data_IF_862752512333
#
_entry.id   IF_862752512333
#
_cell.length_a   1.000
_cell.length_b   1.000
_cell.length_c   1.000
_cell.angle_alpha   90.00
_cell.angle_beta   90.00
_cell.angle_gamma   90.00
#
_symmetry.space_group_name_H-M   'P 1'
#
loop_
_entity.id
_entity.type
_entity.pdbx_description
1 polymer ?
#
# COMPACT_ATOMS: atom_id res chain seq x y z
N UNK A 1 -49.20 -0.77 -25.15
CA UNK A 1 -49.38 -1.61 -26.08
C UNK A 1 -49.27 -2.90 -25.65
N UNK A 2 -49.89 -3.55 -25.21
CA UNK A 2 -49.71 -4.71 -24.67
C UNK A 2 -49.92 -6.06 -24.93
N UNK A 3 -48.64 -6.84 -25.41
CA UNK A 3 -48.40 -7.99 -25.78
C UNK A 3 -49.14 -9.19 -25.26
N UNK A 4 -49.01 -10.44 -25.66
CA UNK A 4 -49.95 -11.61 -24.71
C UNK A 4 -49.19 -12.02 -23.97
N UNK A 5 -49.66 -12.66 -22.74
CA UNK A 5 -48.45 -13.21 -22.08
C UNK A 5 -48.81 -14.65 -21.21
N UNK A 6 -48.56 -15.94 -21.93
CA UNK A 6 -48.35 -16.98 -21.38
C UNK A 6 -47.39 -17.08 -19.95
N UNK A 7 -47.47 -16.79 -18.63
CA UNK A 7 -47.09 -17.10 -17.19
C UNK A 7 -46.91 -18.51 -16.87
N UNK A 8 -45.61 -19.33 -17.29
CA UNK A 8 -45.66 -20.23 -16.66
C UNK A 8 -44.81 -20.01 -15.21
N UNK A 9 -44.84 -20.41 -14.14
CA UNK A 9 -43.91 -20.45 -12.57
C UNK A 9 -43.63 -21.58 -12.09
N UNK A 10 -42.28 -21.68 -12.22
CA UNK A 10 -41.62 -23.31 -11.72
C UNK A 10 -41.19 -22.59 -10.38
N UNK A 11 -42.04 -23.49 -9.05
CA UNK A 11 -40.92 -23.35 -7.73
C UNK A 11 -40.51 -24.46 -7.42
N UNK A 12 -38.88 -24.70 -6.98
CA UNK A 12 -38.52 -25.63 -6.19
C UNK A 12 -37.57 -25.06 -5.80
N UNK A 13 -37.75 -25.45 -4.56
CA UNK A 13 -35.98 -25.38 -3.54
C UNK A 13 -35.87 -23.67 -2.97
N UNK A 14 -36.65 -23.06 -3.30
CA UNK A 14 -36.88 -21.26 -2.93
C UNK A 14 -36.66 -20.65 -3.74
N UNK A 15 -36.15 -20.98 -5.15
CA UNK A 15 -35.99 -20.20 -6.57
C UNK A 15 -37.36 -20.06 -6.98
N UNK A 16 -37.68 -19.30 -6.95
CA UNK A 16 -39.38 -19.02 -8.68
C UNK A 16 -38.84 -18.08 -9.79
N UNK A 17 -38.85 -19.27 -10.67
CA UNK A 17 -38.76 -19.19 -11.96
C UNK A 17 -39.85 -18.94 -12.81
N UNK A 18 -39.64 -17.16 -13.43
CA UNK A 18 -40.86 -16.83 -14.21
C UNK A 18 -40.84 -16.95 -16.11
N UNK A 19 -41.13 -17.50 -16.49
CA UNK A 19 -41.28 -17.94 -18.31
C UNK A 19 -42.75 -16.88 -18.61
N UNK A 20 -42.12 -16.18 -19.92
CA UNK A 20 -43.68 -15.57 -20.30
C UNK A 20 -43.52 -15.23 -22.19
N UNK A 21 -44.08 -15.95 -22.48
CA UNK A 21 -44.16 -16.16 -24.09
C UNK A 21 -45.55 -15.39 -24.76
N UNK A 22 -45.18 -14.48 -25.52
CA UNK A 22 -46.07 -13.79 -26.36
C UNK A 22 -46.23 -14.38 -28.20
N UNK A 23 -47.64 -13.56 -28.30
CA UNK A 23 -47.75 -14.13 -29.98
C UNK A 23 -47.55 -12.33 -30.62
N UNK A 24 -47.29 -11.70 -29.74
CA UNK A 24 -46.95 -10.17 -30.15
C UNK A 24 -48.53 -9.47 -30.95
N UNK A 25 -49.49 -10.28 -30.44
CA UNK A 25 -51.10 -9.75 -31.26
C UNK A 25 -51.69 -9.11 -29.98
N UNK A 26 -51.92 -7.83 -29.95
CA UNK A 26 -52.84 -6.37 -29.55
C UNK A 26 -54.28 -6.38 -29.23
N UNK A 27 -54.57 -7.68 -30.03
CA UNK A 27 -56.29 -8.10 -29.55
C UNK A 27 -56.56 -8.78 -28.47
N UNK A 28 -55.68 -9.75 -27.73
CA UNK A 28 -56.31 -10.62 -27.06
C UNK A 28 -55.00 -10.80 -25.59
N UNK A 29 -54.70 -9.30 -25.38
CA UNK A 29 -54.20 -8.89 -24.05
C UNK A 29 -54.28 -8.79 -22.46
N UNK A 30 -54.29 -9.13 -21.76
CA UNK A 30 -54.92 -9.15 -20.10
C UNK A 30 -53.93 -8.06 -19.19
N UNK A 31 -52.62 -8.21 -19.58
CA UNK A 31 -52.02 -7.30 -18.85
C UNK A 31 -51.07 -6.42 -19.69
N UNK A 32 -50.54 -5.70 -18.87
CA UNK A 32 -49.67 -4.38 -19.44
C UNK A 32 -48.13 -4.88 -19.04
N UNK A 33 -47.69 -4.10 -20.14
CA UNK A 33 -45.87 -4.40 -19.51
C UNK A 33 -45.61 -3.85 -18.36
N UNK A 34 -45.85 -2.53 -17.68
CA UNK A 34 -45.83 -1.94 -16.30
C UNK A 34 -46.67 -3.29 -15.42
N UNK A 35 -47.69 -3.84 -15.67
CA UNK A 35 -48.67 -4.71 -14.74
C UNK A 35 -47.30 -5.83 -14.57
N UNK A 36 -46.91 -6.30 -15.50
CA UNK A 36 -45.78 -7.98 -15.66
C UNK A 36 -44.57 -7.41 -14.78
N UNK A 37 -43.86 -6.08 -15.07
CA UNK A 37 -42.75 -5.70 -14.04
C UNK A 37 -43.29 -5.93 -12.88
N UNK A 38 -44.44 -5.13 -12.76
CA UNK A 38 -44.44 -5.13 -10.88
C UNK A 38 -45.10 -6.21 -10.47
N UNK A 39 -45.78 -7.24 -11.27
CA UNK A 39 -45.72 -8.66 -10.75
C UNK A 39 -44.52 -9.69 -10.43
N UNK A 40 -43.52 -9.79 -11.36
CA UNK A 40 -42.31 -10.23 -11.21
C UNK A 40 -41.33 -9.15 -9.86
N UNK A 41 -41.44 -7.92 -9.83
CA UNK A 41 -40.58 -7.97 -8.76
C UNK A 41 -41.52 -7.71 -7.53
N UNK A 42 -43.06 -7.84 -7.33
CA UNK A 42 -43.43 -8.07 -6.31
C UNK A 42 -43.36 -9.47 -5.33
N UNK A 43 -42.34 -10.76 -6.48
CA UNK A 43 -42.46 -11.81 -5.83
C UNK A 43 -41.10 -11.69 -4.49
N UNK A 44 -40.01 -11.57 -4.81
CA UNK A 44 -38.86 -11.19 -4.28
C UNK A 44 -38.18 -10.03 -4.32
N UNK A 45 -38.17 -8.38 -4.92
CA UNK A 45 -37.81 -7.41 -5.00
C UNK A 45 -37.55 -7.33 -6.60
N UNK A 46 -37.18 -5.48 -6.43
CA UNK A 46 -36.14 -5.29 -7.99
C UNK A 46 -34.99 -6.17 -8.58
N UNK A 47 -35.24 -7.09 -9.35
CA UNK A 47 -34.37 -7.97 -10.32
C UNK A 47 -33.72 -8.71 -9.60
N UNK A 48 -34.68 -9.39 -8.57
CA UNK A 48 -34.56 -10.05 -7.53
C UNK A 48 -35.39 -11.50 -8.06
N UNK A 49 -35.68 -11.38 -9.13
CA UNK A 49 -36.31 -13.11 -9.50
C UNK A 49 -36.45 -12.62 -11.61
N UNK A 50 -35.71 -13.13 -12.30
CA UNK A 50 -35.52 -13.07 -13.82
C UNK A 50 -36.56 -13.37 -14.21
N UNK A 51 -36.92 -12.49 -15.41
CA UNK A 51 -37.87 -13.09 -16.30
C UNK A 51 -37.72 -13.36 -17.44
N UNK A 52 -37.67 -14.86 -17.87
CA UNK A 52 -37.31 -15.24 -19.36
C UNK A 52 -38.55 -14.81 -20.34
N UNK A 53 -38.26 -14.02 -21.46
CA UNK A 53 -39.67 -13.60 -22.33
C UNK A 53 -39.09 -13.90 -23.64
N UNK A 54 -40.25 -14.45 -24.00
CA UNK A 54 -40.26 -15.00 -25.87
C UNK A 54 -40.86 -14.58 -26.83
N UNK A 55 -41.01 -14.60 -28.26
CA UNK A 55 -41.90 -13.68 -28.78
C UNK A 55 -41.98 -14.72 -29.99
N UNK A 56 -42.88 -15.89 -29.51
CA UNK A 56 -43.69 -16.58 -30.66
C UNK A 56 -45.03 -16.17 -31.85
N UNK A 57 -44.39 -16.05 -32.84
CA UNK A 57 -44.88 -15.58 -33.76
C UNK A 57 -44.84 -16.76 -35.08
N UNK A 58 -45.32 -18.07 -34.82
CA UNK A 58 -44.83 -19.17 -35.76
C UNK A 58 -46.62 -19.24 -36.72
N UNK A 59 -46.62 -18.46 -38.15
CA UNK A 59 -47.84 -18.40 -38.41
C UNK A 59 -47.26 -18.55 -40.19
N UNK A 60 -47.74 -19.50 -40.98
CA UNK A 60 -47.30 -20.50 -42.17
C UNK A 60 -48.72 -19.93 -42.44
N UNK A 61 -48.52 -18.95 -43.66
CA UNK A 61 -47.55 -18.03 -45.03
C UNK A 61 -47.59 -16.97 -44.08
N UNK A 62 -46.16 -16.73 -44.03
CA UNK A 62 -45.65 -15.64 -43.50
C UNK A 62 -46.17 -14.22 -44.16
N UNK A 63 -47.36 -13.07 -42.90
CA UNK A 63 -47.73 -11.85 -44.09
C UNK A 63 -46.59 -10.83 -43.52
N UNK A 64 -46.88 -9.94 -43.78
CA UNK A 64 -45.82 -8.42 -43.49
C UNK A 64 -46.06 -8.45 -42.02
N UNK A 65 -47.77 -8.37 -41.78
CA UNK A 65 -48.39 -8.58 -40.55
C UNK A 65 -47.48 -9.13 -39.04
N UNK A 66 -47.73 -10.68 -39.87
CA UNK A 66 -46.68 -11.54 -39.02
C UNK A 66 -44.53 -10.94 -38.63
N UNK A 67 -44.31 -10.53 -39.87
CA UNK A 67 -43.01 -9.93 -39.54
C UNK A 67 -43.06 -8.88 -38.67
N UNK A 68 -44.02 -7.97 -39.13
CA UNK A 68 -43.81 -6.61 -37.80
C UNK A 68 -43.73 -7.00 -36.63
N UNK A 69 -44.77 -8.11 -36.36
CA UNK A 69 -45.20 -8.69 -34.62
C UNK A 69 -43.57 -9.17 -34.40
N UNK A 70 -43.29 -9.76 -35.11
CA UNK A 70 -41.87 -10.45 -35.09
C UNK A 70 -40.82 -10.01 -34.82
N UNK A 71 -40.66 -8.36 -35.69
CA UNK A 71 -39.77 -7.47 -35.12
C UNK A 71 -39.90 -5.96 -33.95
N UNK A 72 -41.50 -6.73 -33.11
CA UNK A 72 -41.84 -5.60 -32.29
C UNK A 72 -41.34 -5.75 -30.94
N UNK A 73 -39.90 -5.91 -30.57
CA UNK A 73 -39.96 -6.54 -29.36
C UNK A 73 -39.20 -5.79 -27.67
N UNK A 74 -39.79 -4.41 -28.68
CA UNK A 74 -39.20 -3.39 -27.59
C UNK A 74 -39.92 -3.48 -26.12
N UNK A 75 -41.20 -3.97 -25.70
CA UNK A 75 -41.81 -4.10 -24.71
C UNK A 75 -41.09 -5.26 -23.97
N UNK A 76 -40.62 -6.46 -24.56
CA UNK A 76 -40.49 -7.49 -24.01
C UNK A 76 -38.64 -7.10 -23.43
N UNK A 77 -37.85 -6.60 -24.33
CA UNK A 77 -36.64 -5.84 -23.41
C UNK A 77 -37.24 -4.98 -22.37
N UNK A 78 -38.09 -4.02 -22.36
CA UNK A 78 -37.68 -3.70 -21.07
C UNK A 78 -38.40 -4.11 -19.63
N UNK A 79 -39.43 -5.46 -20.15
CA UNK A 79 -39.67 -6.08 -19.36
C UNK A 79 -38.37 -6.85 -18.38
N UNK A 80 -37.43 -7.30 -19.88
CA UNK A 80 -36.22 -8.48 -19.03
C UNK A 80 -35.47 -7.21 -18.44
N UNK A 81 -35.11 -6.58 -19.22
CA UNK A 81 -34.40 -5.22 -18.39
C UNK A 81 -34.63 -4.62 -16.70
N UNK A 82 -36.00 -4.54 -16.78
CA UNK A 82 -36.81 -4.23 -15.47
C UNK A 82 -36.31 -4.93 -13.97
N UNK A 83 -36.74 -6.79 -14.92
CA UNK A 83 -36.86 -7.51 -14.17
C UNK A 83 -35.40 -8.54 -13.73
N UNK A 84 -34.24 -8.05 -14.61
CA UNK A 84 -33.09 -8.47 -14.26
C UNK A 84 -32.90 -9.73 -15.51
N UNK A 85 -33.69 -10.37 -16.19
CA UNK A 85 -33.81 -11.29 -17.53
C UNK A 85 -33.75 -11.56 -18.48
N UNK A 86 -33.92 -12.05 -19.24
CA UNK A 86 -33.09 -11.86 -20.60
C UNK A 86 -34.74 -12.28 -21.82
N UNK A 87 -34.48 -11.82 -23.03
CA UNK A 87 -35.64 -11.85 -23.93
C UNK A 87 -35.19 -12.32 -25.53
N UNK A 88 -36.19 -13.20 -25.93
CA UNK A 88 -35.83 -13.69 -27.45
C UNK A 88 -37.13 -13.90 -28.50
N UNK A 89 -36.44 -13.58 -29.50
CA UNK A 89 -37.80 -13.63 -30.79
C UNK A 89 -37.50 -14.64 -31.38
N UNK A 90 -38.26 -15.30 -31.71
CA UNK A 90 -38.91 -17.35 -32.36
C UNK A 90 -39.23 -16.92 -33.43
N UNK A 91 -38.51 -17.08 -34.87
CA UNK A 91 -38.63 -16.76 -36.53
C UNK A 91 -38.97 -18.01 -37.15
N UNK A 92 -38.89 -18.84 -36.01
CA UNK A 92 -38.84 -20.94 -37.26
C UNK A 92 -38.83 -21.35 -36.14
N UNK A 93 -39.56 -22.94 -36.83
CA UNK A 93 -39.56 -23.93 -35.95
C UNK A 93 -38.18 -24.92 -35.98
N UNK A 94 -37.63 -24.47 -36.61
CA UNK A 94 -35.92 -25.23 -37.12
C UNK A 94 -35.34 -24.46 -35.79
N UNK A 95 -35.95 -23.35 -35.04
CA UNK A 95 -34.86 -23.27 -33.94
C UNK A 95 -35.45 -23.37 -32.76
N UNK A 96 -36.29 -24.39 -32.59
CA UNK A 96 -36.60 -24.82 -31.00
C UNK A 96 -35.63 -25.92 -30.13
N UNK A 97 -34.76 -26.10 -31.22
CA UNK A 97 -33.18 -26.80 -29.96
C UNK A 97 -32.57 -25.47 -29.33
N UNK A 98 -32.22 -24.41 -30.12
CA UNK A 98 -31.78 -23.42 -29.65
C UNK A 98 -32.56 -22.42 -28.63
N UNK A 99 -33.79 -22.50 -28.76
CA UNK A 99 -34.97 -22.02 -27.79
C UNK A 99 -34.80 -22.99 -26.45
N UNK A 100 -34.65 -24.00 -26.56
CA UNK A 100 -34.63 -25.24 -25.17
C UNK A 100 -33.16 -24.52 -24.30
N UNK A 101 -32.02 -24.91 -25.30
CA UNK A 101 -31.16 -24.30 -24.94
C UNK A 101 -30.70 -23.28 -24.15
N UNK A 102 -31.35 -21.75 -24.87
CA UNK A 102 -31.31 -20.73 -24.41
C UNK A 102 -32.39 -20.32 -22.72
N UNK A 103 -33.33 -21.10 -22.91
CA UNK A 103 -34.73 -20.77 -21.88
C UNK A 103 -34.32 -21.74 -21.37
N UNK A 104 -33.81 -23.22 -20.70
CA UNK A 104 -33.24 -24.00 -19.86
C UNK A 104 -32.21 -23.31 -19.65
N UNK A 105 -30.83 -23.10 -20.01
CA UNK A 105 -29.43 -23.12 -19.89
C UNK A 105 -28.94 -21.59 -19.86
N UNK A 106 -28.67 -20.76 -20.73
CA UNK A 106 -28.19 -20.10 -20.86
C UNK A 106 -28.42 -18.26 -20.46
N UNK A 107 -29.73 -18.17 -20.27
CA UNK A 107 -30.39 -17.04 -19.61
C UNK A 107 -29.84 -17.11 -18.10
N UNK A 108 -29.61 -15.47 -17.57
CA UNK A 108 -29.47 -15.36 -16.40
C UNK A 108 -30.70 -16.27 -15.41
N UNK A 109 -30.53 -17.10 -14.86
CA UNK A 109 -31.44 -17.69 -13.89
C UNK A 109 -32.45 -18.36 -14.70
N UNK A 110 -31.51 -19.25 -15.74
CA UNK A 110 -32.51 -20.43 -16.45
C UNK A 110 -32.36 -21.75 -15.25
N UNK A 111 -33.10 -22.91 -15.43
CA UNK A 111 -32.88 -24.02 -14.45
C UNK A 111 -31.27 -24.70 -14.50
N UNK A 112 -30.54 -24.47 -15.95
CA UNK A 112 -29.11 -24.52 -16.12
C UNK A 112 -28.28 -23.87 -15.92
N UNK A 113 -28.18 -22.69 -15.40
CA UNK A 113 -27.46 -21.81 -15.29
C UNK A 113 -27.37 -21.61 -13.92
N UNK A 114 -25.86 -21.87 -13.49
CA UNK A 114 -25.59 -21.61 -12.63
C UNK A 114 -23.94 -20.61 -12.25
N UNK A 115 -24.12 -19.97 -11.11
CA UNK A 115 -23.17 -18.76 -10.65
C UNK A 115 -22.55 -19.32 -9.68
N UNK A 116 -21.36 -19.64 -9.29
CA UNK A 116 -20.30 -19.88 -7.97
C UNK A 116 -18.91 -18.03 -7.83
N UNK A 117 -19.40 -17.93 -6.76
CA UNK A 117 -18.27 -16.61 -6.86
C UNK A 117 -17.44 -16.93 -5.78
N UNK A 118 -16.20 -17.18 -5.20
CA UNK A 118 -15.32 -17.03 -4.05
C UNK A 118 -14.37 -16.28 -4.13
N UNK A 119 -13.56 -15.93 -3.14
CA UNK A 119 -12.29 -14.95 -2.88
C UNK A 119 -11.21 -16.14 -2.01
N UNK A 120 -10.10 -16.04 -2.59
CA UNK A 120 -9.34 -16.99 -2.57
C UNK A 120 -7.70 -15.72 -1.59
N UNK A 121 -7.50 -16.06 -0.15
CA UNK A 121 -6.46 -14.95 0.67
C UNK A 121 -5.28 -16.09 0.73
N UNK A 122 -4.14 -15.38 -0.39
CA UNK A 122 -2.96 -16.47 -0.07
C UNK A 122 -2.20 -16.30 1.28
N UNK A 123 -2.41 -15.27 2.16
CA UNK A 123 -2.07 -14.77 3.54
C UNK A 123 -1.07 -13.72 3.32
N UNK A 124 -0.22 -13.44 2.22
CA UNK A 124 0.59 -12.84 1.97
C UNK A 124 0.90 -12.28 0.69
N UNK A 125 1.43 -10.67 0.16
CA UNK A 125 1.82 -10.84 -1.23
C UNK A 125 2.44 -11.88 -2.07
N UNK A 126 2.52 -12.94 -2.70
CA UNK A 126 3.08 -13.68 -3.88
C UNK A 126 3.32 -13.25 -4.93
N UNK A 127 4.10 -13.73 -5.99
CA UNK A 127 4.28 -13.36 -7.40
C UNK A 127 3.40 -15.21 -7.78
N UNK A 128 2.39 -14.09 -8.28
CA UNK A 128 1.22 -15.41 -9.24
C UNK A 128 2.19 -15.39 -10.53
N UNK A 129 2.46 -16.81 -10.81
CA UNK A 129 2.93 -18.13 -12.44
C UNK A 129 1.46 -18.04 -13.23
N UNK A 130 0.77 -18.66 -12.18
CA UNK A 130 -0.75 -19.11 -13.31
C UNK A 130 -1.74 -20.08 -12.28
N UNK A 131 -2.71 -19.69 -13.67
CA UNK A 131 -3.68 -20.45 -12.71
C UNK A 131 -4.79 -21.16 -13.79
N UNK A 132 -5.01 -22.56 -13.35
CA UNK A 132 -5.25 -23.25 -14.02
C UNK A 132 -6.47 -23.86 -13.43
N UNK A 133 -7.78 -24.02 -13.96
CA UNK A 133 -9.08 -24.56 -13.84
C UNK A 133 -9.73 -25.41 -14.67
N UNK A 134 -10.34 -26.88 -13.33
CA UNK A 134 -10.48 -28.05 -14.28
C UNK A 134 -12.23 -28.38 -13.77
N UNK A 135 -12.88 -28.30 -15.20
CA UNK A 135 -14.04 -28.57 -15.30
C UNK A 135 -14.47 -29.70 -15.73
N UNK A 136 -15.51 -30.58 -14.94
CA UNK A 136 -16.36 -31.62 -15.77
C UNK A 136 -17.50 -31.03 -16.60
N UNK A 137 -17.43 -31.26 -17.98
CA UNK A 137 -18.35 -31.03 -18.90
C UNK A 137 -18.84 -32.39 -19.67
N UNK A 138 -19.96 -32.71 -18.99
CA UNK A 138 -20.58 -34.05 -19.48
C UNK A 138 -21.24 -33.79 -21.00
N UNK A 139 -21.60 -32.79 -21.62
CA UNK A 139 -22.21 -32.80 -22.56
C UNK A 139 -21.52 -31.53 -23.55
N UNK A 140 -21.19 -31.87 -25.25
CA UNK A 140 -20.49 -30.82 -25.95
C UNK A 140 -22.06 -29.44 -26.03
N UNK A 141 -22.99 -29.29 -25.29
CA UNK A 141 -23.71 -28.81 -25.33
C UNK A 141 -23.86 -27.36 -23.58
N UNK A 142 -23.35 -28.33 -22.76
CA UNK A 142 -22.68 -27.82 -21.21
C UNK A 142 -21.68 -27.07 -21.71
N UNK A 143 -21.36 -25.77 -20.75
CA UNK A 143 -20.21 -25.19 -20.50
C UNK A 143 -20.01 -24.65 -19.56
N UNK A 144 -18.85 -23.93 -18.88
CA UNK A 144 -18.36 -23.73 -18.08
C UNK A 144 -17.40 -21.91 -18.42
N UNK A 145 -17.35 -20.86 -17.86
CA UNK A 145 -16.52 -19.89 -18.12
C UNK A 145 -16.30 -19.62 -16.49
N UNK A 146 -15.14 -18.77 -16.51
CA UNK A 146 -14.29 -17.96 -15.61
C UNK A 146 -13.45 -16.79 -15.85
N UNK A 147 -13.81 -16.23 -14.69
CA UNK A 147 -13.61 -14.93 -14.59
C UNK A 147 -12.92 -14.75 -13.47
N UNK A 148 -11.42 -13.52 -13.34
CA UNK A 148 -10.85 -13.44 -12.07
C UNK A 148 -10.69 -12.02 -11.68
N UNK A 149 -10.56 -11.22 -10.99
CA UNK A 149 -10.30 -10.62 -10.18
C UNK A 149 -8.98 -10.65 -9.34
N UNK A 150 -8.31 -9.88 -9.11
CA UNK A 150 -7.31 -9.68 -7.85
C UNK A 150 -6.97 -8.28 -7.13
N UNK A 151 -6.98 -8.09 -5.83
CA UNK A 151 -6.49 -7.28 -4.85
C UNK A 151 -5.10 -7.46 -4.24
N UNK A 152 -4.76 -6.54 -3.80
CA UNK A 152 -4.16 -6.49 -2.55
C UNK A 152 -4.26 -6.12 -0.96
N UNK A 153 -5.42 -5.76 -0.91
CA UNK A 153 -6.14 -5.31 0.25
C UNK A 153 -6.96 -6.04 0.56
N UNK A 154 -8.01 -6.67 -0.61
CA UNK A 154 -9.28 -7.34 0.03
C UNK A 154 -10.37 -6.72 -0.06
N UNK A 155 -10.26 -5.59 -0.41
CA UNK A 155 -11.33 -4.37 -0.65
C UNK A 155 -11.60 -4.04 -2.25
N UNK A 156 -10.64 -3.95 -2.74
CA UNK A 156 -10.41 -3.12 -4.16
C UNK A 156 -10.07 -4.82 -4.94
N UNK A 157 -11.12 -4.90 -6.21
CA UNK A 157 -10.64 -5.51 -6.98
C UNK A 157 -10.35 -5.27 -8.57
N UNK A 158 -9.23 -5.22 -8.85
CA UNK A 158 -9.10 -5.17 -10.09
C UNK A 158 -9.58 -6.47 -11.20
N UNK A 159 -10.46 -5.97 -11.54
CA UNK A 159 -11.34 -7.24 -12.84
C UNK A 159 -10.12 -7.29 -13.99
N UNK A 160 -9.90 -8.21 -14.32
CA UNK A 160 -9.35 -9.08 -15.79
C UNK A 160 -10.89 -9.15 -16.68
N UNK A 161 -11.13 -7.78 -17.60
CA UNK A 161 -11.86 -8.42 -18.12
C UNK A 161 -11.34 -9.16 -19.47
N UNK A 162 -11.78 -10.46 -19.11
CA UNK A 162 -10.93 -11.93 -20.68
C UNK A 162 -12.08 -12.92 -19.56
N UNK A 163 -12.96 -13.71 -20.49
CA UNK A 163 -13.36 -14.31 -19.77
C UNK A 163 -13.05 -15.68 -20.28
N UNK A 164 -12.23 -16.91 -19.60
CA UNK A 164 -12.00 -17.90 -19.97
C UNK A 164 -12.76 -18.94 -19.69
N UNK A 165 -12.63 -19.72 -21.42
CA UNK A 165 -13.56 -21.17 -21.29
C UNK A 165 -13.18 -22.00 -20.39
N UNK A 166 -13.82 -23.30 -20.56
CA UNK A 166 -13.59 -24.58 -19.70
C UNK A 166 -12.17 -25.67 -20.54
N UNK A 167 -11.78 -24.97 -20.89
CA UNK A 167 -10.20 -25.54 -20.96
C UNK A 167 -8.91 -25.83 -20.25
N UNK A 168 -8.88 -26.54 -20.16
CA UNK A 168 -8.00 -27.01 -18.82
C UNK A 168 -6.79 -26.77 -19.42
N UNK A 169 -6.02 -25.39 -19.83
CA UNK A 169 -5.12 -24.50 -19.95
C UNK A 169 -4.56 -23.78 -18.95
N UNK A 170 -3.44 -23.50 -18.68
CA UNK A 170 -2.77 -22.81 -17.63
C UNK A 170 -2.96 -21.49 -17.99
N UNK A 171 -3.89 -20.44 -17.78
CA UNK A 171 -3.60 -19.03 -17.54
C UNK A 171 -2.24 -18.53 -16.72
N UNK A 172 -1.27 -17.91 -17.64
CA UNK A 172 0.30 -17.63 -17.21
C UNK A 172 0.02 -16.13 -17.06
N UNK A 173 0.95 -15.82 -16.10
CA UNK A 173 1.10 -14.21 -15.77
C UNK A 173 2.40 -13.72 -15.47
N UNK A 174 2.82 -12.56 -15.52
CA UNK A 174 3.67 -12.04 -16.11
C UNK A 174 4.29 -10.94 -14.78
N UNK A 175 4.91 -10.71 -13.88
CA UNK A 175 5.33 -10.14 -12.78
C UNK A 175 3.74 -9.69 -12.12
N UNK A 176 3.04 -10.48 -11.93
CA UNK A 176 1.82 -10.02 -11.06
C UNK A 176 1.88 -10.49 -9.24
N UNK A 177 2.00 -9.44 -8.48
CA UNK A 177 2.13 -9.07 -7.15
C UNK A 177 0.41 -9.01 -6.73
N UNK A 178 -0.04 -10.12 -5.65
CA UNK A 178 -1.09 -10.16 -5.50
C UNK A 178 -1.57 -10.82 -4.15
N UNK A 179 -2.27 -10.20 -3.72
CA UNK A 179 -2.60 -11.76 -1.87
C UNK A 179 -3.93 -12.20 -2.19
N UNK A 180 -4.85 -11.12 -2.99
CA UNK A 180 -6.39 -11.88 -2.91
C UNK A 180 -6.77 -12.20 -4.44
N UNK A 181 -7.62 -13.30 -5.12
CA UNK A 181 -7.71 -13.66 -5.87
C UNK A 181 -9.45 -13.74 -5.56
N UNK A 182 -10.04 -13.41 -6.84
CA UNK A 182 -12.00 -13.47 -6.60
C UNK A 182 -12.10 -14.19 -8.02
N UNK A 183 -13.04 -15.05 -7.89
CA UNK A 183 -13.20 -15.98 -9.00
C UNK A 183 -14.48 -15.80 -8.96
N UNK A 184 -15.35 -15.28 -10.68
CA UNK A 184 -16.52 -16.13 -10.71
C UNK A 184 -16.57 -17.00 -11.94
N UNK A 185 -17.26 -18.02 -11.75
CA UNK A 185 -17.49 -19.05 -12.54
C UNK A 185 -19.04 -19.15 -12.66
N UNK A 186 -18.92 -19.70 -13.42
CA UNK A 186 -20.62 -19.24 -14.74
C UNK A 186 -20.72 -20.88 -15.43
N UNK A 187 -21.59 -21.86 -15.34
CA UNK A 187 -21.80 -23.14 -15.40
C UNK A 187 -23.12 -22.88 -16.13
N UNK A 188 -23.08 -23.51 -17.10
CA UNK A 188 -24.35 -23.64 -18.24
C UNK A 188 -24.95 -25.63 -18.63
N UNK A 189 -25.40 -25.97 -18.15
CA UNK A 189 -26.08 -27.18 -18.76
C UNK A 189 -27.05 -27.24 -19.84
N UNK A 190 -26.01 -27.94 -20.34
CA UNK A 190 -26.87 -28.31 -22.06
C UNK A 190 -27.97 -28.96 -21.58
N UNK A 191 -29.34 -29.02 -22.31
CA UNK A 191 -30.47 -29.42 -21.89
C UNK A 191 -31.32 -30.16 -23.34
N UNK A 192 -31.64 -30.99 -23.61
CA UNK A 192 -31.69 -32.26 -25.31
C UNK A 192 -33.27 -31.77 -25.35
N UNK A 193 -33.62 -31.71 -27.24
CA UNK A 193 -34.98 -31.79 -26.97
C UNK A 193 -35.43 -33.23 -27.18
N UNK A 194 -34.71 -34.43 -27.14
CA UNK A 194 -34.95 -35.96 -27.57
C UNK A 194 -35.21 -36.14 -25.79
N UNK A 195 -36.98 -36.40 -25.92
CA UNK A 195 -37.02 -36.81 -24.25
C UNK A 195 -36.69 -38.33 -24.30
N UNK A 196 -35.34 -38.39 -23.67
CA UNK A 196 -34.69 -39.92 -23.92
C UNK A 196 -35.28 -39.89 -22.05
N UNK A 197 -35.94 -40.78 -22.04
CA UNK A 197 -36.72 -41.71 -20.67
C UNK A 197 -36.72 -40.83 -19.10
N UNK A 198 -37.71 -40.39 -18.55
CA UNK A 198 -38.48 -40.27 -17.30
C UNK A 198 -37.27 -40.08 -16.56
N UNK A 199 -35.95 -40.44 -16.45
CA UNK A 199 -35.38 -40.69 -15.40
C UNK A 199 -33.60 -40.67 -16.34
N UNK A 200 -33.59 -40.03 -17.24
CA UNK A 200 -32.05 -40.24 -17.76
C UNK A 200 -31.49 -38.88 -16.93
N UNK A 201 -31.20 -38.55 -15.83
CA UNK A 201 -30.31 -37.38 -14.95
C UNK A 201 -29.75 -36.84 -16.05
N UNK A 202 -29.80 -35.33 -15.96
CA UNK A 202 -29.60 -34.58 -16.70
C UNK A 202 -27.67 -34.27 -15.84
N UNK A 203 -26.48 -34.71 -15.92
CA UNK A 203 -25.87 -34.18 -15.22
C UNK A 203 -25.34 -32.94 -15.45
N UNK A 204 -25.68 -31.86 -14.57
CA UNK A 204 -24.63 -30.96 -14.62
C UNK A 204 -23.13 -30.80 -14.83
N UNK A 205 -22.80 -29.52 -15.23
CA UNK A 205 -21.59 -29.77 -15.12
C UNK A 205 -20.96 -29.01 -13.87
N UNK A 206 -19.75 -29.26 -13.89
CA UNK A 206 -19.12 -29.22 -12.64
C UNK A 206 -17.75 -28.32 -12.48
N UNK A 207 -17.43 -27.73 -11.90
CA UNK A 207 -15.82 -26.96 -11.38
C UNK A 207 -14.99 -28.62 -10.60
N UNK A 208 -14.11 -28.57 -10.86
CA UNK A 208 -13.54 -30.03 -10.28
C UNK A 208 -12.28 -29.39 -8.55
N UNK A 209 -11.64 -28.59 -9.38
CA UNK A 209 -10.45 -27.49 -8.99
C UNK A 209 -10.12 -26.92 -9.57
N UNK A 210 -9.49 -25.87 -8.95
CA UNK A 210 -8.65 -24.44 -9.24
C UNK A 210 -7.29 -24.56 -9.03
N UNK A 211 -6.60 -24.85 -9.71
CA UNK A 211 -4.88 -25.12 -9.19
C UNK A 211 -4.01 -23.83 -9.42
N UNK A 212 -4.02 -23.15 -8.50
CA UNK A 212 -3.23 -21.91 -8.43
C UNK A 212 -1.15 -22.12 -8.36
N UNK A 213 -1.21 -21.41 -9.29
CA UNK A 213 0.56 -21.32 -8.87
C UNK A 213 1.29 -20.58 -8.51
N UNK A 214 1.80 -20.07 -7.51
CA UNK A 214 2.32 -18.72 -7.23
C UNK A 214 3.76 -18.74 -6.66
N UNK A 215 4.71 -17.81 -6.01
CA UNK A 215 5.91 -18.00 -5.78
C UNK A 215 5.85 -17.17 -4.32
N UNK A 216 6.02 -17.73 -2.90
CA UNK A 216 6.15 -16.88 -1.47
C UNK A 216 7.46 -16.64 -1.70
N UNK A 217 7.53 -15.54 -0.98
CA UNK A 217 9.04 -14.28 -0.92
C UNK A 217 9.39 -14.93 0.29
N UNK A 218 10.40 -15.52 -0.24
CA UNK A 218 11.69 -15.62 0.81
C UNK A 218 12.45 -14.59 1.95
N UNK A 219 12.41 -14.91 2.99
CA UNK A 219 13.29 -13.45 3.54
C UNK A 219 14.73 -14.47 3.85
N UNK A 220 15.90 -14.08 3.48
CA UNK A 220 17.00 -14.18 3.74
C UNK A 220 18.18 -13.40 4.65
N UNK A 221 18.67 -13.55 5.72
CA UNK A 221 19.87 -12.85 6.28
C UNK A 221 20.95 -13.01 6.24
N UNK A 222 21.35 -12.21 5.79
CA UNK A 222 23.07 -12.47 5.89
C UNK A 222 23.98 -11.06 6.37
N UNK A 223 24.75 -11.72 7.95
CA UNK A 223 25.02 -10.54 8.52
C UNK A 223 26.73 -10.53 8.31
N UNK A 224 27.97 -9.63 8.11
CA UNK A 224 29.03 -9.41 7.89
C UNK A 224 29.91 -10.13 9.24
N UNK A 225 30.72 -10.39 9.18
CA UNK A 225 31.99 -10.05 10.36
C UNK A 225 31.68 -8.79 10.92
N UNK A 226 31.49 -9.13 12.34
CA UNK A 226 31.59 -7.43 13.27
C UNK A 226 33.26 -7.39 12.97
N UNK A 227 32.99 -5.79 13.44
CA UNK A 227 34.14 -4.80 13.19
C UNK A 227 34.79 -4.28 15.03
N UNK A 228 35.75 -4.28 15.77
CA UNK A 228 36.17 -3.56 16.27
C UNK A 228 36.46 -2.52 16.31
N UNK A 229 36.15 -1.69 16.81
CA UNK A 229 36.62 0.02 16.79
C UNK A 229 36.99 0.56 17.99
N UNK A 230 37.46 1.49 18.34
CA UNK A 230 37.32 2.33 19.39
C UNK A 230 36.06 3.44 19.50
N UNK A 231 35.59 3.54 18.78
CA UNK A 231 34.20 4.31 18.97
C UNK A 231 33.17 3.89 18.39
N UNK A 232 31.90 3.69 18.55
CA UNK A 232 30.80 3.26 17.52
C UNK A 232 30.40 4.40 16.46
N UNK A 233 29.77 3.91 15.30
CA UNK A 233 29.70 4.16 14.19
C UNK A 233 28.34 5.08 14.66
N UNK A 234 28.17 6.70 13.97
CA UNK A 234 27.06 7.58 14.45
C UNK A 234 26.66 7.62 12.53
N UNK A 235 26.91 7.37 11.62
CA UNK A 235 26.33 7.30 10.61
C UNK A 235 27.22 6.32 9.53
N UNK A 236 26.51 5.29 8.57
CA UNK A 236 27.07 4.71 7.75
C UNK A 236 26.21 4.82 6.53
N UNK A 237 27.19 5.06 5.51
CA UNK A 237 26.91 4.66 4.14
C UNK A 237 27.27 3.52 3.31
N UNK A 238 25.98 2.68 2.91
CA UNK A 238 26.48 1.32 2.40
C UNK A 238 25.77 1.33 1.08
N UNK A 239 26.09 0.71 0.41
CA UNK A 239 25.77 0.36 -1.21
C UNK A 239 26.10 -1.08 -1.09
N UNK A 240 25.08 -1.97 -1.43
CA UNK A 240 24.91 -3.06 -2.24
C UNK A 240 25.06 -3.55 -3.58
N UNK A 241 25.74 -4.16 -4.45
CA UNK A 241 25.96 -4.19 -6.01
C UNK A 241 25.10 -5.55 -6.54
N UNK A 242 23.98 -5.46 -6.47
CA UNK A 242 23.52 -6.63 -7.20
C UNK A 242 22.96 -7.24 -8.57
N UNK A 243 22.20 -7.88 -9.13
CA UNK A 243 22.06 -7.91 -10.39
C UNK A 243 20.33 -6.78 -10.69
N UNK A 244 19.84 -6.59 -11.32
CA UNK A 244 18.97 -5.93 -12.03
C UNK A 244 17.65 -6.44 -11.03
N UNK A 245 17.74 -5.92 -9.62
CA UNK A 245 16.67 -6.44 -8.92
C UNK A 245 15.59 -4.90 -7.96
N UNK A 246 14.56 -4.63 -7.98
CA UNK A 246 14.00 -3.82 -6.86
C UNK A 246 15.13 -3.88 -5.38
N UNK A 247 15.43 -2.34 -5.49
CA UNK A 247 15.41 -1.91 -4.23
C UNK A 247 15.37 -2.61 -3.19
N UNK A 248 14.03 -2.72 -2.89
CA UNK A 248 13.32 -3.15 -2.00
C UNK A 248 13.47 -4.29 -1.38
N UNK A 249 13.80 -5.02 -2.33
CA UNK A 249 14.46 -6.29 -1.91
C UNK A 249 15.92 -6.55 -0.95
N UNK A 250 16.66 -5.50 -0.74
CA UNK A 250 17.60 -5.55 -0.08
C UNK A 250 17.33 -4.80 0.87
N UNK A 251 17.60 -4.68 2.03
CA UNK A 251 17.77 -3.88 3.26
C UNK A 251 18.76 -4.09 3.99
N UNK A 252 19.76 -2.90 4.23
CA UNK A 252 20.60 -2.62 4.89
C UNK A 252 20.59 -2.05 6.53
N UNK A 253 20.93 -2.86 7.51
CA UNK A 253 21.00 -2.83 8.51
C UNK A 253 22.46 -2.75 9.29
N UNK A 254 22.09 -2.10 10.67
CA UNK A 254 23.73 -2.29 11.56
C UNK A 254 23.68 -2.46 12.93
N UNK A 255 24.05 -3.05 13.09
CA UNK A 255 24.01 -3.75 14.54
C UNK A 255 25.08 -2.86 15.60
N UNK A 256 25.09 -2.65 16.34
CA UNK A 256 26.17 -2.15 17.55
C UNK A 256 27.03 -3.36 18.37
N UNK A 257 26.63 -4.98 18.30
CA UNK A 257 27.04 -5.90 18.95
C UNK A 257 26.93 -7.09 17.99
N UNK A 258 27.51 -8.11 17.95
CA UNK A 258 27.71 -9.09 17.52
C UNK A 258 26.56 -10.04 17.49
N UNK A 259 25.52 -9.26 17.11
CA UNK A 259 23.92 -9.74 17.18
C UNK A 259 23.59 -10.65 16.25
N UNK A 260 22.69 -11.78 15.92
CA UNK A 260 22.02 -12.40 15.15
C UNK A 260 20.73 -12.08 14.49
N UNK A 261 19.93 -11.31 15.83
CA UNK A 261 18.96 -10.95 14.78
C UNK A 261 18.69 -9.97 14.56
N UNK A 262 17.61 -9.87 13.32
CA UNK A 262 17.46 -8.46 12.43
C UNK A 262 17.21 -7.41 13.09
N UNK A 263 15.87 -7.36 14.29
CA UNK A 263 16.00 -6.45 15.06
C UNK A 263 16.59 -5.76 15.85
N UNK A 264 17.79 -6.24 15.85
CA UNK A 264 19.19 -5.23 16.64
C UNK A 264 20.01 -4.40 15.51
N UNK A 265 19.73 -4.30 14.12
CA UNK A 265 20.27 -3.93 12.47
C UNK A 265 18.78 -3.20 12.00
N UNK A 266 17.53 -3.02 12.53
CA UNK A 266 16.61 -2.43 11.64
C UNK A 266 15.65 -2.67 12.93
N UNK A 267 15.47 -1.33 13.49
CA UNK A 267 14.40 -0.77 14.49
C UNK A 267 13.90 0.83 14.36
N UNK A 268 13.04 1.05 14.81
CA UNK A 268 12.32 2.47 14.67
C UNK A 268 13.26 3.76 15.31
N UNK A 269 14.30 3.18 16.09
CA UNK A 269 15.25 4.24 16.40
C UNK A 269 16.39 4.02 15.01
N UNK A 270 16.56 3.22 14.47
CA UNK A 270 17.55 3.23 13.55
C UNK A 270 17.02 2.20 11.94
N UNK A 271 16.08 3.01 11.33
CA UNK A 271 15.86 2.09 10.27
C UNK A 271 16.50 1.83 9.29
N UNK A 272 16.27 0.61 8.57
CA UNK A 272 17.10 -0.05 7.67
C UNK A 272 17.05 0.91 6.47
N UNK A 273 17.92 1.21 5.57
CA UNK A 273 18.16 1.23 4.39
C UNK A 273 17.95 0.57 3.48
N UNK A 274 17.61 0.95 2.27
CA UNK A 274 17.25 0.09 1.08
C UNK A 274 18.84 -0.81 0.19
N UNK A 275 18.88 -1.04 -1.11
CA UNK A 275 20.27 -1.41 -1.27
C UNK A 275 20.96 -0.51 -1.19
N UNK A 276 21.09 1.20 -1.31
CA UNK A 276 21.88 2.35 -0.77
C UNK A 276 21.72 3.32 -0.37
N UNK A 277 22.41 3.53 0.29
CA UNK A 277 21.51 4.70 1.86
C UNK A 277 22.74 4.99 2.37
N UNK A 278 22.13 5.34 3.67
CA UNK A 278 22.71 6.20 5.09
C UNK A 278 21.78 5.78 6.44
N UNK A 279 22.22 4.77 6.77
CA UNK A 279 22.28 4.56 8.23
C UNK A 279 22.40 5.83 9.09
N UNK A 280 21.61 6.31 10.18
CA UNK A 280 21.96 7.18 11.35
C UNK A 280 21.57 5.90 12.61
N UNK A 281 22.77 5.81 13.43
CA UNK A 281 22.70 5.42 14.58
C UNK A 281 22.77 6.25 15.67
N UNK A 282 21.85 5.99 16.10
CA UNK A 282 21.91 7.60 17.65
C UNK A 282 22.87 7.39 18.41
N UNK A 283 23.16 8.65 18.61
CA UNK A 283 24.45 8.86 19.92
C UNK A 283 23.68 8.71 20.76
N UNK A 284 24.12 7.97 21.95
CA UNK A 284 23.54 8.10 23.39
C UNK A 284 24.75 8.20 24.22
N UNK A 285 25.82 8.49 23.62
CA UNK A 285 26.74 8.48 24.75
C UNK A 285 27.53 9.91 23.87
N UNK A 286 27.89 10.74 24.07
CA UNK A 286 29.37 11.76 24.02
C UNK A 286 30.44 11.48 24.96
N UNK A 287 31.26 11.18 23.87
CA UNK A 287 32.52 10.79 25.09
C UNK A 287 33.21 12.13 25.08
N UNK A 288 33.32 12.68 26.65
CA UNK A 288 33.82 13.42 27.46
C UNK A 288 35.24 12.78 27.85
N UNK A 289 36.22 13.55 27.72
CA UNK A 289 37.31 13.05 29.05
C UNK A 289 37.11 13.74 30.07
N UNK A 290 35.59 13.85 30.50
CA UNK A 290 34.81 13.83 31.68
C UNK A 290 33.71 12.92 31.89
N UNK A 291 33.77 11.97 32.82
CA UNK A 291 32.55 11.29 32.92
C UNK A 291 31.30 11.45 32.79
N UNK A 292 30.48 12.15 32.04
CA UNK A 292 29.27 12.70 31.90
C UNK A 292 28.87 11.86 30.22
N UNK A 293 28.23 10.36 30.82
CA UNK A 293 27.02 9.80 29.61
C UNK A 293 26.29 10.74 29.63
N UNK A 294 26.05 11.37 28.92
CA UNK A 294 24.97 12.24 28.63
C UNK A 294 23.25 11.20 29.11
N UNK A 295 22.47 11.13 29.73
CA UNK A 295 21.07 11.21 30.14
C UNK A 295 20.69 11.29 29.49
N UNK A 296 19.69 10.01 28.43
CA UNK A 296 18.47 10.19 27.78
C UNK A 296 17.62 10.19 28.86
N UNK A 297 16.18 11.15 28.68
CA UNK A 297 14.91 11.02 29.44
C UNK A 297 14.20 9.80 29.21
N UNK A 298 13.42 8.95 30.30
CA UNK A 298 12.83 8.43 29.91
C UNK A 298 11.35 8.87 29.75
N UNK A 299 10.36 8.49 28.86
CA UNK A 299 8.95 8.94 29.01
C UNK A 299 8.04 8.13 29.38
N UNK A 300 7.20 8.67 30.41
CA UNK A 300 5.90 7.55 30.72
C UNK A 300 5.36 6.84 30.23
N UNK A 301 4.72 6.02 30.26
CA UNK A 301 3.86 5.16 29.45
C UNK A 301 2.58 4.82 30.47
N UNK A 302 2.73 4.37 31.54
CA UNK A 302 1.85 3.97 32.31
C UNK A 302 2.79 3.90 34.08
N UNK A 303 1.93 3.24 34.94
CA UNK A 303 2.63 3.68 36.42
C UNK A 303 3.82 2.44 36.56
N UNK A 304 4.01 1.70 36.31
CA UNK A 304 5.59 1.15 35.68
C UNK A 304 6.11 1.25 34.86
N UNK A 305 5.83 1.38 33.53
CA UNK A 305 6.87 1.57 32.46
C UNK A 305 6.97 3.01 32.17
N UNK A 306 8.53 2.75 32.03
CA UNK A 306 8.99 4.21 30.43
C UNK A 306 9.43 3.55 29.70
N UNK A 307 9.02 4.53 29.29
CA UNK A 307 9.79 4.22 27.31
C UNK A 307 10.90 5.00 27.34
N UNK A 308 12.49 4.67 26.41
CA UNK A 308 13.29 5.36 25.86
C UNK A 308 12.56 6.58 24.97
N UNK A 309 13.25 7.71 25.08
CA UNK A 309 12.91 8.75 24.19
C UNK A 309 13.40 8.49 22.38
N UNK A 310 14.54 8.20 22.71
CA UNK A 310 15.50 7.39 20.94
C UNK A 310 14.39 6.00 20.43
N UNK A 311 13.90 5.36 21.46
CA UNK A 311 13.54 3.60 21.23
C UNK A 311 14.41 2.85 21.41
N UNK A 312 14.34 1.79 20.94
CA UNK A 312 15.13 0.21 21.09
C UNK A 312 16.29 0.90 20.92
N UNK A 313 17.47 -0.06 22.06
CA UNK A 313 18.94 -0.09 21.66
C UNK A 313 19.57 -1.99 21.56
N UNK A 314 20.49 -1.69 21.71
CA UNK A 314 21.26 -2.79 21.86
C UNK A 314 21.69 -3.81 22.91
N UNK A 315 20.89 -4.53 22.56
CA UNK A 315 20.85 -5.88 24.22
C UNK A 315 22.05 -6.26 24.49
N UNK A 316 23.34 -5.63 24.11
CA UNK A 316 24.44 -5.95 24.71
C UNK A 316 25.23 -4.79 25.46
N UNK A 317 24.27 -3.63 25.25
CA UNK A 317 25.21 -2.40 26.20
C UNK A 317 24.78 -2.65 27.44
N UNK A 318 25.65 -1.78 27.78
CA UNK A 318 25.59 -1.51 29.41
C UNK A 318 24.48 -0.20 29.50
N UNK A 319 23.69 -0.49 30.49
CA UNK A 319 22.17 -0.06 30.86
C UNK A 319 22.62 0.67 32.38
N UNK A 320 22.47 1.82 32.51
CA UNK A 320 22.46 2.22 33.83
C UNK A 320 21.35 3.46 34.14
N UNK A 321 19.82 3.13 34.35
CA UNK A 321 18.85 4.13 35.06
C UNK A 321 18.91 4.95 36.10
N UNK A 322 18.90 6.44 36.37
CA UNK A 322 18.43 7.16 37.35
C UNK A 322 17.15 7.72 37.68
N UNK A 323 17.23 7.39 39.12
CA UNK A 323 16.06 8.55 39.24
C UNK A 323 16.23 10.01 39.96
N UNK A 324 15.87 10.77 39.68
CA UNK A 324 16.22 12.13 39.98
C UNK A 324 18.29 12.60 40.29
N UNK A 325 19.05 11.84 39.22
CA UNK A 325 20.43 11.86 39.38
C UNK A 325 21.01 11.04 39.98
N UNK A 326 20.37 10.06 40.67
CA UNK A 326 20.47 8.78 41.18
C UNK A 326 20.31 7.40 40.73
N UNK A 327 21.53 6.81 41.11
CA UNK A 327 21.68 5.55 40.39
C UNK A 327 20.62 4.68 40.98
N UNK A 328 19.57 4.43 39.87
CA UNK A 328 18.75 3.07 40.47
C UNK A 328 19.08 1.66 40.60
N UNK A 329 18.72 1.16 41.63
CA UNK A 329 19.41 -0.23 41.96
C UNK A 329 18.76 -1.43 40.77
N UNK A 330 19.64 -2.37 39.98
CA UNK A 330 19.29 -3.08 39.24
C UNK A 330 18.08 -3.99 39.79
N UNK A 331 17.75 -3.96 40.69
CA UNK A 331 16.40 -5.20 41.27
C UNK A 331 15.40 -4.57 41.10
N UNK A 332 15.57 -2.96 41.31
CA UNK A 332 14.36 -2.03 41.45
C UNK A 332 13.54 -1.77 39.52
N UNK A 333 14.16 -2.42 38.73
CA UNK A 333 13.92 -2.32 37.63
C UNK A 333 14.25 -3.21 36.25
N UNK A 334 13.95 -3.90 35.31
CA UNK A 334 14.11 -4.69 34.39
C UNK A 334 13.66 -3.92 32.74
N UNK A 335 15.30 -4.54 32.33
CA UNK A 335 14.77 -3.90 30.95
C UNK A 335 14.72 -4.39 29.68
N UNK A 336 14.11 -4.14 28.77
CA UNK A 336 13.39 -4.82 27.49
C UNK A 336 14.43 -4.01 26.29
N UNK A 337 15.53 -3.98 25.59
CA UNK A 337 16.44 -3.50 24.55
C UNK A 337 15.65 -3.33 23.45
N UNK A 338 14.93 -4.44 22.73
CA UNK A 338 14.21 -4.55 21.68
C UNK A 338 12.92 -3.49 21.72
N UNK A 339 12.74 -3.38 22.96
CA UNK A 339 10.94 -2.49 23.33
C UNK A 339 11.14 -1.18 23.29
N UNK A 340 12.79 -1.21 23.78
CA UNK A 340 12.82 0.51 24.25
C UNK A 340 12.19 0.65 25.35
N UNK A 341 12.04 -0.14 26.39
CA UNK A 341 11.02 -0.43 28.32
C UNK A 341 12.22 -0.45 28.96
N UNK A 342 11.78 0.19 30.08
CA UNK A 342 12.40 0.05 31.27
C UNK A 342 10.99 -0.17 32.05
N UNK A 343 10.70 -1.37 32.67
CA UNK A 343 9.91 -1.59 34.06
C UNK A 343 10.00 -1.12 35.10
N UNK A 344 9.57 -0.41 36.06
CA UNK A 344 10.16 -0.56 37.38
C UNK A 344 8.78 -1.16 38.31
N UNK A 345 9.82 -1.68 38.99
CA UNK A 345 9.10 -3.14 40.51
C UNK A 345 7.99 -1.85 41.51
N UNK A 346 7.98 -1.13 41.41
CA UNK A 346 7.37 -0.19 42.18
C UNK A 346 6.67 0.63 41.18
N UNK A 347 5.43 1.67 41.71
CA UNK A 347 4.71 2.16 40.86
C UNK A 347 5.52 3.77 40.83
N UNK A 348 5.65 4.27 39.89
CA UNK A 348 6.03 5.74 39.14
C UNK A 348 5.36 6.67 40.45
N UNK A 349 6.11 7.26 41.32
CA UNK A 349 5.29 8.89 41.73
C UNK A 349 4.46 9.60 41.14
N UNK A 350 3.41 9.54 42.18
CA UNK A 350 2.57 10.57 41.65
C UNK A 350 2.93 12.51 40.99
N UNK A 351 3.78 12.48 41.60
CA UNK A 351 4.39 13.71 41.10
C UNK A 351 5.43 13.63 39.89
N UNK A 352 5.61 12.80 39.18
CA UNK A 352 6.48 12.06 37.87
C UNK A 352 6.72 13.68 37.58
N UNK A 353 7.51 14.45 36.72
CA UNK A 353 8.13 15.23 36.41
C UNK A 353 8.83 14.59 34.88
N UNK A 354 8.66 15.28 33.26
CA UNK A 354 9.55 15.04 32.91
C UNK A 354 10.99 14.74 32.95
N UNK A 355 11.97 14.36 32.96
CA UNK A 355 13.65 13.94 33.04
C UNK A 355 13.97 13.52 34.57
N UNK A 356 12.71 13.70 35.56
CA UNK A 356 12.82 12.65 36.91
C UNK A 356 13.71 11.25 36.77
N UNK A 357 12.95 10.55 35.77
CA UNK A 357 14.01 9.13 35.45
C UNK A 357 14.99 9.47 33.47
N UNK A 358 16.06 8.99 34.10
CA UNK A 358 17.02 9.10 32.89
C UNK A 358 17.86 7.79 32.74
N UNK A 359 18.05 7.69 31.77
CA UNK A 359 18.90 6.11 31.51
C UNK A 359 20.26 6.84 30.34
N UNK A 360 21.42 6.12 30.76
CA UNK A 360 22.85 6.01 30.45
C UNK A 360 22.38 4.42 29.42
N UNK A 361 22.73 4.68 28.46
CA UNK A 361 22.91 3.43 27.39
C UNK A 361 24.28 3.33 26.85
N UNK A 362 25.86 2.77 26.65
CA UNK A 362 26.70 2.31 26.75
C UNK A 362 27.22 1.00 25.57
N UNK A 363 26.75 1.36 24.40
CA UNK A 363 26.92 0.23 23.28
C UNK A 363 28.87 -0.21 23.40
N UNK A 364 29.35 -1.41 23.07
CA UNK A 364 30.24 -2.03 22.85
C UNK A 364 30.92 -1.13 22.07
N UNK A 365 32.52 -0.82 21.80
CA UNK A 365 32.63 -0.64 20.68
C UNK A 365 32.81 -1.73 19.60
N UNK A 366 32.19 -2.20 18.79
CA UNK A 366 31.71 -3.11 18.35
C UNK A 366 30.78 -3.01 17.26
N UNK A 367 30.47 -3.47 16.03
CA UNK A 367 29.54 -3.48 14.88
C UNK A 367 29.55 -4.31 14.10
N UNK A 368 28.61 -4.23 13.70
CA UNK A 368 28.56 -5.49 11.98
C UNK A 368 27.11 -4.91 11.66
N UNK A 369 27.57 -5.33 10.15
CA UNK A 369 26.46 -4.93 9.12
C UNK A 369 25.48 -5.94 8.53
N UNK A 370 24.30 -5.61 8.59
CA UNK A 370 23.27 -7.33 7.83
C UNK A 370 22.53 -6.67 7.04
N UNK A 371 22.33 -7.74 6.44
CA UNK A 371 21.34 -7.36 5.01
C UNK A 371 20.28 -8.34 5.41
N UNK A 372 18.99 -8.08 5.03
CA UNK A 372 17.99 -8.31 4.75
C UNK A 372 17.28 -8.84 3.43
N UNK A 373 17.48 -9.92 2.71
CA UNK A 373 17.49 -10.52 1.11
C UNK A 373 15.94 -10.80 1.20
N UNK A 374 14.75 -10.03 0.50
CA UNK A 374 13.68 -10.62 0.04
C UNK A 374 13.71 -11.23 -1.44
N UNK A 375 13.79 -12.66 -1.57
CA UNK A 375 13.62 -13.04 -3.06
C UNK A 375 12.21 -13.25 -3.23
N UNK A 376 11.45 -12.56 -4.63
CA UNK A 376 10.64 -12.82 -4.82
C UNK A 376 9.97 -13.85 -5.55
N UNK A 377 10.79 -14.37 -6.15
CA UNK A 377 10.80 -15.34 -7.31
C UNK A 377 11.82 -16.81 -6.99
N UNK A 378 11.17 -17.65 -7.50
CA UNK A 378 12.00 -18.97 -7.08
C UNK A 378 12.76 -19.71 -8.30
N UNK A 379 12.75 -19.15 -9.41
CA UNK A 379 13.11 -18.94 -11.03
C UNK A 379 14.57 -17.84 -11.10
N UNK A 380 14.57 -16.58 -10.09
CA UNK A 380 15.44 -15.38 -10.35
C UNK A 380 16.16 -15.71 -9.31
N UNK A 381 17.29 -15.51 -9.45
CA UNK A 381 18.25 -15.45 -8.53
C UNK A 381 18.89 -13.74 -7.93
N UNK A 382 18.36 -14.36 -6.99
CA UNK A 382 19.02 -12.81 -6.61
C UNK A 382 20.43 -13.00 -5.87
N UNK A 383 21.45 -12.22 -6.94
CA UNK A 383 22.83 -12.06 -6.91
C UNK A 383 23.69 -11.04 -6.14
N UNK A 384 24.49 -11.17 -5.52
CA UNK A 384 25.27 -9.92 -4.32
C UNK A 384 26.59 -10.11 -5.25
N UNK A 385 26.90 -8.91 -5.89
CA UNK A 385 28.62 -9.22 -6.37
C UNK A 385 29.57 -8.42 -5.53
N UNK A 386 28.89 -7.93 -4.52
CA UNK A 386 29.44 -7.20 -3.48
C UNK A 386 28.86 -5.73 -3.00
N UNK A 387 29.05 -5.47 -1.50
CA UNK A 387 29.06 -4.84 -0.35
C UNK A 387 29.77 -3.98 -0.29
N UNK A 388 30.09 -2.74 -0.47
CA UNK A 388 30.40 -1.77 0.06
C UNK A 388 29.86 -0.74 0.78
N UNK A 389 30.91 -0.17 2.12
CA UNK A 389 30.34 0.71 3.32
C UNK A 389 31.52 1.83 3.82
N UNK A 390 31.10 2.74 4.11
CA UNK A 390 32.14 3.59 4.47
C UNK A 390 30.92 4.48 5.75
N UNK A 391 32.19 4.57 6.96
CA UNK A 391 31.24 4.92 8.37
C UNK A 391 31.91 6.35 8.87
N UNK A 392 31.32 7.13 9.51
CA UNK A 392 32.28 7.85 10.37
C UNK A 392 31.35 7.49 12.17
N UNK A 393 32.51 8.28 12.73
CA UNK A 393 32.81 7.79 14.17
C UNK A 393 32.51 9.14 15.06
N UNK A 394 32.10 9.14 15.99
CA UNK A 394 31.72 10.45 17.08
C UNK A 394 33.21 11.30 17.43
N UNK A 395 34.14 10.80 17.40
CA UNK A 395 35.92 11.48 18.14
C UNK A 395 36.24 12.11 16.96
N UNK A 396 35.16 12.73 15.99
CA UNK A 396 35.16 13.97 15.44
C UNK A 396 33.88 14.55 14.92
N UNK A 397 33.59 14.61 15.89
CA UNK A 397 32.46 15.89 16.09
C UNK A 397 33.01 17.20 16.03
N UNK A 398 33.34 17.78 15.22
CA UNK A 398 33.40 19.49 14.45
C UNK A 398 33.26 20.23 16.04
N UNK A 399 33.99 20.71 16.80
CA UNK A 399 33.19 21.07 17.94
C UNK A 399 32.70 21.93 18.11
N UNK A 400 31.25 22.25 18.50
CA UNK A 400 30.35 23.22 18.32
C UNK A 400 30.39 24.62 18.00
N UNK A 401 29.87 24.85 17.16
CA UNK A 401 30.87 26.53 16.66
C UNK A 401 30.52 27.09 17.80
N UNK A 402 31.69 27.42 18.82
CA UNK A 402 31.40 27.84 20.02
C UNK A 402 31.99 29.70 19.90
N UNK A 403 31.81 30.06 18.72
CA UNK A 403 31.81 31.39 18.80
C UNK A 403 31.52 31.60 17.16
N UNK A 404 30.56 31.89 16.55
CA UNK A 404 30.59 32.72 15.76
C UNK A 404 30.41 34.24 15.87
N UNK A 405 30.95 34.87 14.94
CA UNK A 405 30.67 36.42 14.91
C UNK A 405 29.40 36.98 14.62
N UNK A 406 29.27 38.42 15.46
CA UNK A 406 28.03 38.94 16.13
C UNK A 406 27.60 39.56 14.29
N UNK A 407 26.52 39.55 14.16
CA UNK A 407 26.07 40.23 12.90
C UNK A 407 25.23 41.17 13.21
N UNK A 408 25.27 42.77 12.83
CA UNK A 408 24.44 43.96 12.69
C UNK A 408 23.81 43.91 11.42
N UNK A 409 22.13 44.10 11.78
CA UNK A 409 21.03 43.74 11.17
C UNK A 409 20.08 45.27 11.08
N UNK A 410 19.42 45.11 9.78
CA UNK A 410 18.57 46.71 9.71
C UNK A 410 19.35 47.66 9.83
N UNK A 411 20.76 47.97 9.31
CA UNK A 411 21.61 48.81 9.10
C UNK A 411 20.65 50.15 8.31
N UNK A 412 20.49 51.22 8.94
CA UNK A 412 19.97 52.65 8.27
C UNK A 412 21.04 53.71 8.84
N UNK A 413 21.66 53.88 7.89
CA UNK A 413 22.08 55.39 7.59
C UNK A 413 21.46 56.69 7.04
N UNK A 414 22.16 57.79 8.03
CA UNK A 414 21.10 58.60 7.72
C UNK A 414 22.04 59.94 8.05
N UNK A 415 22.05 61.02 7.27
CA UNK A 415 21.35 60.71 5.95
C UNK A 415 21.36 59.86 4.55
N UNK A 416 20.53 59.24 3.87
CA UNK A 416 20.95 58.53 2.94
C UNK A 416 21.79 59.06 1.81
N UNK A 417 22.41 60.42 1.54
CA UNK A 417 22.95 61.32 0.82
C UNK A 417 24.06 62.52 2.07
N UNK A 418 24.70 61.77 2.25
CA UNK A 418 25.39 62.76 3.03
C UNK A 418 26.41 63.88 2.18
N UNK A 419 26.46 65.31 2.85
CA UNK A 419 27.42 66.03 2.34
C UNK A 419 28.67 66.50 3.15
N UNK A 420 29.38 67.32 2.73
CA UNK A 420 30.76 67.40 3.38
C UNK A 420 30.62 67.53 5.33
N UNK A 421 29.65 68.01 5.35
CA UNK A 421 29.63 68.89 6.70
C UNK A 421 28.31 67.97 7.66
N UNK A 422 27.60 67.12 6.56
CA UNK A 422 26.76 66.19 7.48
C UNK A 422 27.13 65.66 8.16
N UNK A 423 26.73 65.33 9.96
CA UNK A 423 26.75 64.61 10.92
C UNK A 423 25.87 62.75 10.10
N UNK A 424 26.67 62.40 10.07
CA UNK A 424 26.15 60.53 9.53
C UNK A 424 25.59 59.76 10.64
N UNK A 425 24.72 59.08 11.26
CA UNK A 425 24.19 58.53 12.15
C UNK A 425 23.75 57.01 11.76
N UNK A 426 24.48 56.37 12.31
CA UNK A 426 24.19 54.63 11.73
C UNK A 426 23.85 54.29 13.18
N UNK A 427 22.34 53.65 12.92
CA UNK A 427 21.59 52.69 13.46
C UNK A 427 21.09 51.25 12.90
N UNK A 428 21.35 50.20 13.59
CA UNK A 428 21.20 48.84 13.64
C UNK A 428 20.95 47.95 14.72
N UNK A 429 20.12 46.77 14.57
CA UNK A 429 20.19 46.20 15.61
C UNK A 429 21.25 44.84 15.80
N UNK A 430 21.86 44.68 16.99
CA UNK A 430 23.06 44.02 17.07
C UNK A 430 22.45 42.74 17.66
N UNK A 431 23.10 41.55 16.78
CA UNK A 431 22.21 39.83 17.09
C UNK A 431 23.73 39.62 17.35
N UNK A 432 23.63 38.64 18.61
CA UNK A 432 25.02 37.67 18.53
C UNK A 432 23.71 36.17 18.91
N UNK A 433 24.66 35.40 18.07
CA UNK A 433 24.02 33.95 18.36
C UNK A 433 24.40 33.63 20.04
N UNK A 434 25.61 33.58 20.50
CA UNK A 434 26.37 33.73 21.86
C UNK A 434 25.45 34.23 23.30
N UNK A 435 24.64 35.00 22.62
CA UNK A 435 23.75 35.92 23.87
C UNK A 435 24.71 37.46 24.67
N UNK A 436 26.07 37.56 23.89
CA UNK A 436 26.75 38.21 24.53
C UNK A 436 26.16 40.22 24.20
N UNK A 437 26.21 40.81 25.07
CA UNK A 437 26.03 42.13 25.38
C UNK A 437 27.00 42.91 24.17
N UNK A 438 26.70 43.55 23.74
CA UNK A 438 27.33 44.78 22.69
C UNK A 438 28.28 45.74 23.58
N UNK A 439 29.48 45.23 22.95
CA UNK A 439 30.44 46.31 23.96
C UNK A 439 30.40 47.93 23.15
N UNK A 440 29.68 48.80 23.98
CA UNK A 440 29.30 50.17 23.55
C UNK A 440 30.56 50.72 23.93
N UNK A 441 31.32 50.64 24.35
CA UNK A 441 32.95 51.64 24.54
C UNK A 441 34.12 51.26 23.48
N UNK A 442 33.83 50.16 22.46
CA UNK A 442 34.44 49.83 21.75
C UNK A 442 33.67 49.92 19.99
N UNK A 443 33.28 51.43 20.06
CA UNK A 443 32.78 51.78 18.94
C UNK A 443 33.89 52.33 18.10
N UNK A 444 34.35 51.43 17.23
CA UNK A 444 35.32 51.72 15.99
C UNK A 444 34.08 52.46 14.59
N UNK A 445 33.80 53.11 14.29
CA UNK A 445 33.05 53.78 13.55
C UNK A 445 33.87 54.05 12.47
N UNK A 446 34.44 53.02 11.44
CA UNK A 446 35.04 53.39 10.10
C UNK A 446 34.48 54.13 9.22
N UNK A 447 35.01 55.76 9.22
CA UNK A 447 34.65 56.41 8.35
C UNK A 447 35.78 56.93 8.08
N UNK A 448 35.41 56.55 6.09
CA UNK A 448 36.32 57.45 5.49
C UNK A 448 35.57 57.21 3.65
N UNK A 449 35.35 58.67 3.59
CA UNK A 449 35.21 58.18 1.93
C UNK A 449 35.84 58.85 0.89
N UNK A 450 36.93 58.35 0.20
CA UNK A 450 37.69 59.08 -0.81
C UNK A 450 37.05 59.07 -2.27
N UNK A 451 36.54 59.90 -2.77
CA UNK A 451 36.10 59.84 -3.94
C UNK A 451 36.78 59.28 -5.53
N UNK A 452 37.87 58.33 -5.28
CA UNK A 452 38.46 58.20 -6.39
C UNK A 452 39.10 56.08 -6.34
N UNK A 453 38.62 55.60 -5.36
CA UNK A 453 38.86 54.14 -5.83
C UNK A 453 37.96 53.37 -4.48
N UNK A 454 37.38 52.54 -5.25
CA UNK A 454 36.24 51.60 -4.30
C UNK A 454 37.55 50.00 -3.96
N UNK A 455 37.97 50.77 -2.44
CA UNK A 455 38.73 49.74 -1.82
C UNK A 455 38.81 49.91 -0.13
N UNK A 456 37.86 49.21 0.53
CA UNK A 456 37.67 49.17 1.82
C UNK A 456 38.58 48.34 2.40
N UNK A 457 39.40 49.16 3.49
CA UNK A 457 40.53 47.99 3.62
C UNK A 457 40.27 48.56 5.71
N UNK A 458 40.32 47.21 6.30
CA UNK A 458 40.99 47.50 7.64
C UNK A 458 41.69 46.33 7.90
N UNK A 459 43.01 47.51 8.89
CA UNK A 459 43.72 47.36 8.99
C UNK A 459 43.90 46.88 10.66
N UNK A 460 43.23 45.66 11.11
CA UNK A 460 43.11 44.84 12.33
C UNK A 460 42.47 43.59 12.29
N UNK A 461 41.59 43.27 11.60
CA UNK A 461 40.59 42.28 11.82
C UNK A 461 40.61 41.59 10.44
N UNK A 462 40.89 39.81 10.66
CA UNK A 462 40.44 39.46 9.42
C UNK A 462 39.44 39.51 8.15
N UNK A 463 39.69 39.83 7.05
CA UNK A 463 38.64 39.73 5.61
C UNK A 463 37.26 39.58 6.07
N UNK A 464 36.69 40.49 5.87
CA UNK A 464 35.03 40.44 5.61
C UNK A 464 34.98 40.39 3.94
N UNK A 465 34.47 39.27 3.60
CA UNK A 465 34.57 38.86 2.54
C UNK A 465 33.09 39.10 2.17
N UNK A 466 32.58 39.95 1.34
CA UNK A 466 30.98 40.34 0.79
C UNK A 466 31.15 39.21 0.13
N UNK A 467 30.52 38.16 -0.13
CA UNK A 467 29.78 37.97 -1.64
C UNK A 467 29.04 38.62 -2.22
N UNK A 468 29.29 39.14 -3.26
CA UNK A 468 28.24 39.92 -3.90
C UNK A 468 27.50 38.38 -4.57
N UNK A 469 25.93 38.85 -4.90
CA UNK A 469 24.77 37.92 -5.50
C UNK A 469 25.44 37.71 -7.16
N UNK A 470 25.35 36.37 -7.42
CA UNK A 470 25.65 36.28 -8.96
C UNK A 470 24.71 37.27 -9.86
N UNK A 471 25.00 38.01 -10.27
CA UNK A 471 24.08 38.76 -11.41
C UNK A 471 24.37 37.66 -12.64
N UNK A 472 23.27 37.11 -13.34
CA UNK A 472 22.86 36.64 -14.80
C UNK A 472 23.31 37.50 -15.54
N UNK A 473 24.01 37.00 -16.83
CA UNK A 473 24.48 38.08 -17.77
C UNK A 473 22.96 37.35 -18.75
N UNK A 474 22.37 38.38 -19.02
CA UNK A 474 21.79 38.12 -20.51
C UNK A 474 22.60 37.86 -21.71
N UNK A 475 22.71 37.15 -22.23
CA UNK A 475 22.65 37.23 -23.92
C UNK A 475 21.84 35.97 -24.28
#
# INVERSE_FOLDING_TARGET
PGHKFFRWSLSRAGAIWEYLLTDNDANLSINSENDVIRYVNEIDGNKKVPLISGNLAIVKPITLSVKANISDTESLNKMSFWTGGQSITLVSEDFLDEIVTTFYSEAVGALGYGTFEFTADLGEIVLLESITTNFDIPDSRSNGTWTIAFSNDGYEFTVIDKTYLSTNTPVSFENKYIRYIKFNVILLTGFSEIPVDEYNYVIPPSLISIEIKYNQSRKVYLYLNSKDQNTNPSQMIVSVNANDIDSDQIKAGLAKSDSHNWQDYANDSQPSINQNGKIFAPVRFRDSAINSVEKEPLIKIDRFALRTFYGPWDPEASVVVYEKDEILSSREYKLYPREGLVILSSVLSYDYKEKDYTISILNQNRYKLGLELINKSSTDQLEIYGIGYLYTTNDQLVPPITKESPEAKDVVLTPDIATLYDPIELSYTYFDINYDEEDKTDEHVCDYCDHKRVQCGCEGFGDFVFEPDPVMPWD
#
